data_IF_524430713323
#
_entry.id   IF_524430713323
#
_cell.length_a   1.000
_cell.length_b   1.000
_cell.length_c   1.000
_cell.angle_alpha   90.00
_cell.angle_beta   90.00
_cell.angle_gamma   90.00
#
_symmetry.space_group_name_H-M   'P 1'
#
loop_
_entity.id
_entity.type
_entity.pdbx_description
1 polymer ?
#
# COMPACT_ATOMS: atom_id res chain seq x y z
N UNK A 1 -11.30 30.31 20.57
CA UNK A 1 -9.90 29.94 20.37
C UNK A 1 -9.13 28.86 20.61
N UNK A 2 -7.98 28.44 19.77
CA UNK A 2 -7.18 28.19 19.05
C UNK A 2 -6.58 27.38 19.89
N UNK A 3 -5.94 26.52 21.16
CA UNK A 3 -4.88 26.50 21.77
C UNK A 3 -4.08 25.42 21.11
N UNK A 4 -3.03 26.27 20.31
CA UNK A 4 -2.33 26.25 19.71
C UNK A 4 -1.55 24.91 20.56
N UNK A 5 -1.11 24.11 20.39
CA UNK A 5 -0.69 22.98 21.34
C UNK A 5 0.70 23.52 21.25
N UNK A 6 1.13 23.87 22.42
CA UNK A 6 2.37 24.25 22.35
C UNK A 6 3.49 22.81 22.58
N UNK A 7 4.21 22.86 21.38
CA UNK A 7 4.65 21.49 20.96
C UNK A 7 5.78 22.28 20.72
N UNK A 8 6.26 23.32 21.37
CA UNK A 8 8.01 23.63 21.49
C UNK A 8 9.00 22.56 22.13
N UNK A 9 8.64 21.45 22.72
CA UNK A 9 9.39 20.59 23.44
C UNK A 9 9.34 19.31 22.77
N UNK A 10 10.37 18.37 22.54
CA UNK A 10 10.19 16.97 21.92
C UNK A 10 10.49 16.43 20.45
N UNK A 11 10.83 17.67 19.34
CA UNK A 11 11.61 17.31 18.05
C UNK A 11 13.34 16.90 18.20
N UNK A 12 13.48 16.79 19.35
CA UNK A 12 15.28 16.81 19.87
C UNK A 12 15.75 15.18 19.41
N UNK A 13 14.89 14.46 19.10
CA UNK A 13 15.30 13.24 19.23
C UNK A 13 14.80 12.35 17.61
N UNK A 14 14.38 13.05 16.57
CA UNK A 14 13.66 12.84 15.57
C UNK A 14 15.13 12.38 14.61
N UNK A 15 15.09 10.54 14.21
CA UNK A 15 16.22 10.48 13.50
C UNK A 15 15.78 9.62 12.21
N UNK A 16 15.84 9.65 11.52
CA UNK A 16 15.48 9.26 9.94
C UNK A 16 16.91 8.11 9.98
N UNK A 17 16.86 6.85 10.06
CA UNK A 17 17.64 5.63 10.36
C UNK A 17 18.74 6.04 8.49
N UNK A 18 19.91 6.00 8.68
CA UNK A 18 20.42 5.64 6.92
C UNK A 18 20.41 4.44 6.96
N UNK A 19 20.62 3.25 7.29
CA UNK A 19 20.03 1.93 7.20
C UNK A 19 18.81 2.26 6.16
N UNK A 20 17.37 2.24 6.71
CA UNK A 20 16.22 2.89 6.61
C UNK A 20 16.30 3.36 4.97
N UNK A 21 16.97 4.48 5.16
CA UNK A 21 17.24 5.58 4.15
C UNK A 21 17.59 4.81 2.59
N UNK A 22 18.42 3.81 2.75
CA UNK A 22 19.17 3.55 1.54
C UNK A 22 18.47 2.05 1.16
N UNK A 23 17.65 1.11 2.58
CA UNK A 23 17.07 0.06 2.23
C UNK A 23 16.14 0.22 0.74
N UNK A 24 16.59 -0.63 0.10
CA UNK A 24 15.70 -0.81 -1.19
C UNK A 24 15.00 -2.76 -1.53
N UNK A 25 14.21 -2.81 -2.38
CA UNK A 25 13.33 -3.83 -2.62
C UNK A 25 13.15 -4.28 -3.91
N UNK A 26 14.18 -4.40 -4.76
CA UNK A 26 13.60 -4.71 -6.25
C UNK A 26 12.39 -5.56 -6.88
N UNK A 27 12.72 -6.58 -5.85
CA UNK A 27 10.69 -7.10 -6.21
C UNK A 27 9.59 -6.93 -5.90
N UNK A 28 10.02 -5.70 -4.72
CA UNK A 28 8.47 -4.84 -4.67
C UNK A 28 8.84 -3.67 -5.90
N UNK A 29 9.44 -3.15 -5.96
CA UNK A 29 9.35 -2.28 -7.19
C UNK A 29 9.16 -2.62 -8.49
N UNK A 30 9.71 -3.62 -8.80
CA UNK A 30 9.42 -4.59 -10.24
C UNK A 30 7.86 -4.77 -10.22
N UNK A 31 7.37 -5.34 -9.05
CA UNK A 31 6.43 -5.90 -8.52
C UNK A 31 5.36 -4.69 -9.13
N UNK A 32 6.25 -3.85 -8.24
CA UNK A 32 4.95 -2.34 -8.69
C UNK A 32 4.72 -1.46 -10.26
N UNK A 33 6.06 -1.83 -10.66
CA UNK A 33 5.97 -1.50 -11.81
C UNK A 33 4.84 -2.11 -13.02
N UNK A 34 4.80 -3.57 -12.90
CA UNK A 34 3.93 -4.51 -13.57
C UNK A 34 2.33 -4.25 -13.35
N UNK A 35 2.43 -3.44 -12.54
CA UNK A 35 1.07 -3.18 -12.08
C UNK A 35 0.42 -1.60 -12.29
N UNK A 36 1.43 -0.81 -12.57
CA UNK A 36 1.63 1.00 -12.48
C UNK A 36 2.23 1.33 -13.51
N UNK A 37 1.60 1.82 -14.47
CA UNK A 37 2.18 2.88 -15.58
C UNK A 37 3.10 3.90 -14.96
N UNK A 38 4.14 3.58 -14.42
CA UNK A 38 5.00 4.35 -13.85
C UNK A 38 6.43 4.22 -14.31
N UNK A 39 7.59 5.16 -14.28
CA UNK A 39 8.92 4.82 -14.57
C UNK A 39 9.71 4.52 -13.43
N UNK A 40 10.83 3.96 -13.61
CA UNK A 40 12.04 3.53 -12.24
C UNK A 40 12.33 4.59 -11.72
N UNK A 41 12.25 5.88 -12.03
CA UNK A 41 13.03 7.09 -11.26
C UNK A 41 11.34 7.24 -9.39
N UNK A 42 10.38 6.99 -10.46
CA UNK A 42 8.85 7.56 -10.22
C UNK A 42 8.80 6.60 -8.98
N UNK A 43 8.83 5.05 -9.31
CA UNK A 43 8.54 3.86 -8.28
C UNK A 43 9.83 3.84 -7.23
N UNK A 44 11.03 4.05 -7.30
CA UNK A 44 11.75 4.41 -6.69
C UNK A 44 11.89 5.74 -5.36
N UNK A 45 10.92 6.50 -5.79
CA UNK A 45 11.09 7.61 -5.45
C UNK A 45 9.76 7.50 -4.56
N UNK A 46 8.38 7.16 -5.13
CA UNK A 46 7.44 6.31 -4.51
C UNK A 46 7.70 5.34 -3.08
N UNK A 47 8.72 4.49 -3.41
CA UNK A 47 9.33 3.55 -2.11
C UNK A 47 9.85 4.63 -1.17
N UNK A 48 10.65 4.87 -1.63
CA UNK A 48 11.26 5.93 -0.92
C UNK A 48 10.40 7.35 0.57
N UNK A 49 9.86 7.53 -0.66
CA UNK A 49 8.43 8.17 0.55
C UNK A 49 7.57 7.24 1.39
N UNK A 50 7.57 5.97 0.72
CA UNK A 50 6.80 4.80 1.51
C UNK A 50 7.04 4.73 3.09
N UNK A 51 8.73 4.56 2.86
CA UNK A 51 9.71 4.16 4.01
C UNK A 51 9.71 5.18 5.05
N UNK A 52 9.53 6.52 4.41
CA UNK A 52 9.63 7.76 5.50
C UNK A 52 7.76 7.91 6.02
N UNK A 53 6.86 7.28 5.18
CA UNK A 53 5.71 7.54 5.95
C UNK A 53 5.17 6.71 7.45
N UNK A 54 6.38 5.54 6.85
CA UNK A 54 6.13 4.10 8.10
C UNK A 54 6.74 4.58 9.18
N UNK A 55 8.07 5.03 9.12
CA UNK A 55 8.26 5.59 9.82
C UNK A 55 8.29 6.50 10.64
N UNK A 56 7.90 7.72 10.22
CA UNK A 56 6.94 8.62 10.96
C UNK A 56 5.70 7.78 11.49
N UNK A 57 5.16 6.91 10.75
CA UNK A 57 3.88 6.44 11.23
C UNK A 57 4.48 5.51 12.75
N UNK A 58 5.31 5.04 12.99
CA UNK A 58 6.14 4.36 13.99
C UNK A 58 6.23 5.21 15.26
N UNK A 59 7.11 6.11 14.66
CA UNK A 59 7.42 7.66 15.47
C UNK A 59 6.06 8.49 16.49
N UNK A 60 5.21 8.32 15.66
CA UNK A 60 3.76 9.24 15.85
C UNK A 60 3.56 7.63 16.74
N UNK A 61 3.79 6.85 16.70
CA UNK A 61 2.45 5.64 17.49
C UNK A 61 3.41 5.73 18.92
N UNK A 62 4.61 5.77 19.12
CA UNK A 62 5.35 6.09 20.51
C UNK A 62 4.64 7.08 21.08
N UNK A 63 4.01 7.91 20.85
CA UNK A 63 3.98 9.44 21.03
C UNK A 63 2.17 9.51 21.20
N UNK A 64 1.51 7.74 21.45
CA UNK A 64 0.32 8.07 21.41
C UNK A 64 -0.86 8.79 20.19
N UNK A 65 -0.40 8.64 19.21
CA UNK A 65 -0.34 9.36 17.76
C UNK A 65 -0.74 8.17 16.61
N UNK A 66 -2.17 8.22 15.98
CA UNK A 66 -2.03 7.53 14.72
C UNK A 66 -2.34 8.16 13.51
N UNK A 67 -1.35 8.00 12.37
CA UNK A 67 -1.16 8.64 11.34
C UNK A 67 -2.88 7.85 10.20
N UNK A 68 -3.51 8.56 9.56
CA UNK A 68 -3.93 7.84 8.81
C UNK A 68 -3.96 8.19 7.21
N UNK A 69 -4.08 7.21 6.32
CA UNK A 69 -4.05 7.29 4.73
C UNK A 69 -4.96 8.47 4.28
N UNK A 70 -5.03 9.79 4.01
CA UNK A 70 -5.39 10.57 3.21
C UNK A 70 -5.30 10.34 1.66
N UNK A 71 -6.28 10.95 1.06
CA UNK A 71 -6.21 10.87 -0.08
C UNK A 71 -5.05 11.08 -0.72
N UNK A 72 -4.22 12.20 -0.79
CA UNK A 72 -3.25 12.55 -1.19
C UNK A 72 -1.68 11.31 -0.99
N UNK A 73 -2.26 10.56 0.05
CA UNK A 73 -1.24 9.99 0.24
C UNK A 73 -1.82 8.52 -0.41
N UNK A 74 -2.69 8.57 -1.46
CA UNK A 74 -2.91 7.30 -2.35
C UNK A 74 -1.73 6.59 -2.68
N UNK A 75 -0.76 7.05 -3.40
CA UNK A 75 0.33 6.05 -4.19
C UNK A 75 0.72 5.72 -3.52
N UNK A 76 1.49 6.15 -2.15
CA UNK A 76 2.21 5.95 -1.10
C UNK A 76 1.64 4.33 -0.36
N UNK A 77 0.24 4.51 -0.15
CA UNK A 77 -0.39 3.55 -0.04
C UNK A 77 -0.25 2.07 -0.54
N UNK A 78 -0.63 2.32 -1.98
CA UNK A 78 -0.41 1.26 -2.74
C UNK A 78 1.19 0.93 -3.22
N UNK A 79 1.94 1.30 -3.01
CA UNK A 79 3.29 0.65 -3.00
C UNK A 79 3.50 -0.02 -1.24
N UNK A 80 2.38 1.08 -0.44
CA UNK A 80 3.11 0.28 1.31
C UNK A 80 1.91 -1.54 0.81
N UNK A 81 0.79 -1.18 -0.04
CA UNK A 81 -0.12 -2.33 -0.01
C UNK A 81 1.17 -3.51 -0.75
N UNK A 82 2.17 -2.98 -1.77
CA UNK A 82 2.99 -3.70 -2.58
C UNK A 82 3.93 -4.49 -1.75
N UNK A 83 4.42 -3.88 -0.70
CA UNK A 83 5.85 -4.46 -0.15
C UNK A 83 4.99 -5.63 1.07
N UNK A 84 3.42 -5.47 1.73
CA UNK A 84 3.05 -6.02 2.51
C UNK A 84 3.11 -7.35 2.08
N UNK A 85 2.97 -7.97 0.90
CA UNK A 85 2.25 -8.69 -0.23
C UNK A 85 4.17 -9.63 -0.44
N UNK A 86 5.04 -9.17 -0.06
CA UNK A 86 6.13 -9.89 0.19
C UNK A 86 6.51 -10.09 1.94
N UNK A 87 4.96 -10.91 1.91
CA UNK A 87 5.60 -11.15 3.76
C UNK A 87 6.36 -11.01 4.56
N UNK A 88 7.43 -12.19 3.89
CA UNK A 88 8.40 -12.58 4.52
C UNK A 88 9.57 -11.21 4.59
N UNK A 89 9.88 -10.54 3.76
CA UNK A 89 10.48 -10.06 3.66
C UNK A 89 10.15 -8.22 4.33
N UNK A 90 8.55 -8.20 4.68
CA UNK A 90 8.20 -7.23 5.03
C UNK A 90 7.78 -7.30 6.55
N UNK A 91 7.84 -8.53 6.82
CA UNK A 91 8.36 -8.88 8.49
C UNK A 91 9.71 -8.57 8.53
N UNK A 92 10.29 -8.97 8.26
CA UNK A 92 11.97 -9.01 8.32
C UNK A 92 12.47 -7.19 8.68
N UNK A 93 11.57 -6.85 7.73
CA UNK A 93 12.03 -5.02 7.27
C UNK A 93 11.07 -4.28 8.61
N UNK A 94 9.62 -4.81 9.43
CA UNK A 94 9.64 -4.32 9.82
C UNK A 94 10.02 -4.56 11.49
N UNK A 95 10.84 -5.82 11.32
CA UNK A 95 11.37 -6.05 12.83
C UNK A 95 12.33 -5.15 12.60
N UNK A 96 13.69 -5.03 11.95
CA UNK A 96 14.82 -4.88 11.75
C UNK A 96 14.54 -2.99 12.13
N UNK A 97 13.77 -2.33 11.32
CA UNK A 97 13.58 -0.81 11.44
C UNK A 97 12.66 -0.40 12.38
N UNK A 98 11.57 -1.18 12.81
CA UNK A 98 10.62 -0.50 14.01
C UNK A 98 10.46 -1.63 15.43
N UNK A 99 10.88 -3.17 15.03
CA UNK A 99 11.26 -3.88 16.51
C UNK A 99 9.69 -4.84 16.26
N UNK A 100 8.41 -4.35 15.73
CA UNK A 100 7.68 -5.29 15.25
C UNK A 100 6.85 -4.99 14.22
N UNK A 101 6.04 -6.07 14.01
CA UNK A 101 4.98 -5.77 12.70
C UNK A 101 4.14 -4.38 12.94
N UNK A 102 4.52 -3.83 11.27
CA UNK A 102 3.43 -2.27 11.42
C UNK A 102 2.31 -2.81 10.95
N UNK A 103 1.09 -2.84 11.11
CA UNK A 103 -0.27 -3.18 10.79
C UNK A 103 -0.47 -2.15 9.25
N UNK A 104 -1.05 -2.53 8.57
CA UNK A 104 -1.82 -1.78 7.69
C UNK A 104 -3.44 -2.50 8.35
N UNK A 105 -4.27 -1.42 8.59
CA UNK A 105 -5.67 -1.33 8.82
C UNK A 105 -6.39 -0.79 7.73
N UNK A 106 -7.14 -1.55 7.00
CA UNK A 106 -7.64 -0.66 5.61
C UNK A 106 -8.98 -0.40 6.44
N UNK A 107 -9.85 0.94 5.58
CA UNK A 107 -10.82 1.72 5.84
C UNK A 107 -12.15 0.74 5.55
N UNK A 108 -13.11 0.71 6.90
CA UNK A 108 -14.04 -0.01 6.83
C UNK A 108 -15.53 1.06 6.99
N UNK A 109 -16.54 0.88 6.46
CA UNK A 109 -17.88 1.44 6.15
C UNK A 109 -18.39 0.98 7.65
N UNK A 110 -18.70 0.17 7.97
CA UNK A 110 -18.87 -0.59 9.86
C UNK A 110 -18.32 0.67 10.38
N UNK A 111 -16.88 0.21 10.90
CA UNK A 111 -16.36 0.99 11.73
C UNK A 111 -16.01 2.68 12.24
N UNK A 112 -16.17 3.28 10.41
CA UNK A 112 -16.53 4.45 10.23
C UNK A 112 -17.99 4.90 11.31
N UNK A 113 -19.15 3.98 10.79
CA UNK A 113 -20.65 4.36 11.28
C UNK A 113 -20.44 4.35 12.83
N UNK A 114 -19.64 3.03 13.56
CA UNK A 114 -19.23 3.28 15.17
C UNK A 114 -18.58 4.33 15.63
N UNK A 115 -17.33 4.59 14.87
CA UNK A 115 -16.47 6.11 14.84
C UNK A 115 -17.62 7.50 15.19
N UNK A 116 -18.58 7.77 13.71
CA UNK A 116 -19.69 8.47 14.34
C UNK A 116 -20.78 8.29 15.32
N UNK A 117 -21.06 7.28 15.69
CA UNK A 117 -21.46 7.01 16.84
C UNK A 117 -20.90 7.79 17.81
N UNK A 118 -20.04 7.30 18.49
CA UNK A 118 -19.10 7.36 19.33
C UNK A 118 -18.82 8.93 19.41
N UNK A 119 -18.29 9.56 18.40
CA UNK A 119 -18.23 11.35 18.91
C UNK A 119 -19.39 11.88 19.00
N UNK A 120 -20.61 11.79 18.08
CA UNK A 120 -21.85 12.17 18.79
C UNK A 120 -22.03 12.16 19.99
N UNK A 121 -21.61 10.86 20.47
CA UNK A 121 -21.87 10.58 21.88
C UNK A 121 -21.08 12.10 22.99
N UNK A 122 -20.02 12.10 22.25
CA UNK A 122 -19.18 13.15 22.93
C UNK A 122 -19.58 14.35 22.61
N UNK A 123 -20.49 15.14 21.30
CA UNK A 123 -20.94 15.97 20.99
C UNK A 123 -20.02 16.75 19.75
N UNK A 124 -18.70 15.53 19.21
CA UNK A 124 -17.68 16.13 18.34
C UNK A 124 -18.47 15.20 16.86
N UNK A 125 -18.35 16.19 16.14
CA UNK A 125 -18.77 16.02 14.73
C UNK A 125 -17.57 15.39 13.95
N UNK A 126 -17.97 14.38 12.95
CA UNK A 126 -16.98 13.68 12.42
C UNK A 126 -15.72 14.59 11.48
N UNK A 127 -16.59 16.01 11.30
CA UNK A 127 -15.75 16.96 10.31
C UNK A 127 -14.51 17.54 11.01
N UNK A 128 -14.89 17.91 12.29
CA UNK A 128 -13.55 18.14 13.75
C UNK A 128 -13.08 17.40 13.64
N UNK A 129 -13.46 16.08 14.60
CA UNK A 129 -12.62 15.21 14.33
C UNK A 129 -11.37 14.87 13.39
N UNK A 130 -11.74 15.11 12.11
CA UNK A 130 -11.33 14.98 10.89
C UNK A 130 -10.03 15.95 10.53
N UNK A 131 -10.48 16.92 10.98
CA UNK A 131 -9.64 18.14 11.10
C UNK A 131 -8.47 18.08 12.07
N UNK A 132 -8.88 17.95 13.42
CA UNK A 132 -8.11 17.98 14.60
C UNK A 132 -7.08 17.12 14.24
N UNK A 133 -7.58 15.72 13.93
CA UNK A 133 -6.33 14.91 13.38
C UNK A 133 -5.62 15.23 12.16
N UNK A 134 -6.19 15.64 11.15
CA UNK A 134 -5.43 16.07 9.86
C UNK A 134 -4.69 16.99 10.20
N UNK A 135 -4.68 18.15 11.12
CA UNK A 135 -3.55 19.07 11.78
C UNK A 135 -2.70 18.68 12.50
N UNK A 136 -2.74 17.72 13.56
CA UNK A 136 -1.83 16.79 14.38
C UNK A 136 -0.47 16.48 13.50
N UNK A 137 -1.47 15.56 12.44
CA UNK A 137 -0.69 14.79 11.32
C UNK A 137 0.39 15.17 10.37
N UNK A 138 -0.38 16.60 10.06
CA UNK A 138 0.41 17.48 9.11
C UNK A 138 1.89 18.36 10.03
N UNK A 139 1.88 18.40 11.52
CA UNK A 139 2.41 19.13 12.29
C UNK A 139 3.63 17.71 12.61
N UNK A 140 3.02 16.75 12.63
CA UNK A 140 4.17 15.67 12.48
C UNK A 140 5.07 15.33 11.72
N UNK A 141 4.51 15.47 10.22
CA UNK A 141 5.18 15.69 9.24
C UNK A 141 6.24 16.67 8.95
N UNK A 142 5.39 17.62 9.87
CA UNK A 142 6.37 19.26 8.98
C UNK A 142 7.84 18.91 10.32
N UNK A 143 7.48 18.68 11.43
CA UNK A 143 8.45 18.83 12.50
C UNK A 143 9.08 17.21 12.47
N UNK A 144 9.41 16.39 11.85
CA UNK A 144 9.58 15.53 11.22
C UNK A 144 10.70 15.52 10.37
N UNK A 145 10.03 14.95 8.90
CA UNK A 145 10.34 15.09 7.46
C UNK A 145 10.41 16.42 7.00
N UNK A 146 9.90 17.77 7.64
CA UNK A 146 10.07 18.84 7.25
C UNK A 146 8.88 19.57 6.09
N UNK A 147 9.19 20.91 5.90
CA UNK A 147 7.99 21.74 4.92
C UNK A 147 8.48 20.84 3.88
N UNK A 148 9.50 20.35 3.18
CA UNK A 148 9.65 19.96 1.46
C UNK A 148 8.36 18.24 1.05
N UNK A 149 8.80 17.52 2.25
CA UNK A 149 7.77 16.42 2.38
C UNK A 149 6.43 16.89 2.32
N UNK A 150 6.16 17.44 3.27
CA UNK A 150 4.42 18.10 3.68
C UNK A 150 4.16 18.03 1.94
N UNK A 151 5.05 19.56 1.62
CA UNK A 151 4.56 20.02 0.33
C UNK A 151 4.47 18.44 -0.95
N UNK A 152 5.13 17.95 -0.65
CA UNK A 152 5.32 16.15 -2.15
C UNK A 152 4.27 15.65 -1.80
N UNK A 153 3.50 15.28 -0.22
CA UNK A 153 2.87 14.69 -0.10
C UNK A 153 1.48 15.05 -0.45
N UNK A 154 1.11 15.97 0.01
CA UNK A 154 -0.08 16.70 0.24
C UNK A 154 -0.25 17.26 -0.80
N UNK A 155 0.29 18.16 -1.89
CA UNK A 155 0.29 18.54 -2.82
C UNK A 155 0.92 18.12 -4.03
N UNK A 156 2.11 17.61 -4.33
CA UNK A 156 2.54 17.38 -5.61
C UNK A 156 2.04 15.99 -5.94
N UNK A 157 1.93 14.95 -4.57
CA UNK A 157 1.47 13.21 -5.09
C UNK A 157 -0.26 13.12 -4.88
N UNK A 158 -0.59 14.29 -4.34
CA UNK A 158 -2.21 14.61 -4.29
C UNK A 158 -2.63 14.74 -5.40
N UNK A 159 -2.02 15.97 -6.31
CA UNK A 159 -2.06 16.32 -7.62
C UNK A 159 -2.22 15.54 -8.51
N UNK A 160 -0.77 14.77 -8.54
CA UNK A 160 -0.68 13.79 -9.81
C UNK A 160 -1.21 12.17 -9.49
N UNK A 161 -1.75 11.68 -8.05
CA UNK A 161 -2.22 10.78 -8.00
C UNK A 161 -3.38 10.70 -6.91
N UNK A 162 -4.36 12.09 -7.91
CA UNK A 162 -5.58 12.03 -7.62
C UNK A 162 -6.54 10.13 -7.83
N UNK A 163 -7.20 10.03 -7.38
CA UNK A 163 -8.41 8.98 -7.17
C UNK A 163 -8.43 8.57 -8.55
N UNK A 164 -8.94 9.43 -9.62
CA UNK A 164 -9.30 9.30 -10.70
C UNK A 164 -7.97 9.12 -11.76
N UNK A 165 -7.24 9.73 -11.43
CA UNK A 165 -5.41 9.45 -12.23
C UNK A 165 -4.75 8.39 -12.21
N UNK A 166 -5.15 7.58 -10.33
CA UNK A 166 -4.50 6.71 -10.16
C UNK A 166 -5.25 5.27 -10.79
N UNK A 167 -6.56 5.54 -11.00
CA UNK A 167 -6.94 4.64 -11.71
C UNK A 167 -7.14 4.72 -12.85
N UNK A 168 -6.72 5.29 -13.86
CA UNK A 168 -6.14 5.85 -15.00
C UNK A 168 -4.44 5.34 -15.55
N UNK A 169 -3.71 4.68 -14.23
CA UNK A 169 -2.37 4.61 -14.24
C UNK A 169 -2.35 2.94 -14.22
N UNK A 170 -3.49 3.09 -13.44
CA UNK A 170 -3.19 1.64 -13.08
C UNK A 170 -2.86 0.23 -14.46
N UNK A 171 -2.27 -0.26 -14.87
CA UNK A 171 -1.95 -1.25 -15.90
C UNK A 171 -3.06 -2.37 -15.89
N UNK A 172 -3.62 -2.48 -17.25
CA UNK A 172 -4.11 -3.77 -17.37
C UNK A 172 -3.33 -4.88 -17.25
N UNK A 173 -2.74 -5.65 -15.96
CA UNK A 173 -2.14 -6.89 -15.91
C UNK A 173 -2.35 -8.14 -16.30
N UNK A 174 -1.20 -7.97 -18.14
CA UNK A 174 -0.78 -8.90 -19.04
C UNK A 174 0.89 -8.89 -19.34
N UNK A 175 1.55 -9.72 -19.24
CA UNK A 175 2.61 -9.97 -20.00
C UNK A 175 2.41 -10.74 -21.29
N UNK A 176 2.15 -9.89 -22.16
CA UNK A 176 2.25 -11.01 -23.87
C UNK A 176 1.24 -10.25 -24.90
N UNK A 177 1.17 -10.62 -26.01
CA UNK A 177 -0.26 -10.37 -26.68
C UNK A 177 -1.88 -10.99 -26.38
N UNK A 178 -2.38 -9.45 -26.36
CA UNK A 178 -3.93 -9.95 -25.79
C UNK A 178 -4.14 -11.43 -26.51
N UNK A 179 -4.08 -11.47 -28.11
CA UNK A 179 -4.35 -12.44 -28.56
C UNK A 179 -4.46 -13.87 -27.96
N UNK A 180 -3.67 -14.27 -26.95
CA UNK A 180 -3.48 -15.39 -26.26
C UNK A 180 -4.53 -16.19 -25.25
N UNK A 181 -5.42 -15.08 -24.37
CA UNK A 181 -6.54 -15.22 -23.25
C UNK A 181 -7.42 -16.64 -24.19
N UNK A 182 -7.24 -17.25 -23.73
CA UNK A 182 -8.56 -18.52 -24.17
C UNK A 182 -9.85 -17.89 -22.97
N UNK A 183 -10.94 -18.10 -24.00
CA UNK A 183 -12.54 -17.50 -22.74
C UNK A 183 -12.56 -19.07 -21.84
N UNK A 184 -12.73 -18.28 -20.57
CA UNK A 184 -13.28 -19.47 -19.65
C UNK A 184 -14.10 -20.44 -19.92
N UNK A 185 -14.14 -21.93 -19.38
CA UNK A 185 -14.73 -22.87 -19.72
C UNK A 185 -15.92 -22.61 -19.46
N UNK A 186 -17.17 -22.49 -20.05
CA UNK A 186 -18.39 -22.37 -19.66
C UNK A 186 -18.86 -23.58 -18.47
N UNK A 187 -19.73 -22.87 -17.55
CA UNK A 187 -20.04 -24.42 -16.87
C UNK A 187 -20.73 -25.02 -17.23
N UNK A 188 -22.01 -24.71 -17.79
CA UNK A 188 -22.90 -26.00 -18.97
C UNK A 188 -22.39 -26.63 -19.89
N UNK A 189 -20.92 -26.23 -20.17
CA UNK A 189 -19.86 -27.31 -20.92
C UNK A 189 -19.32 -27.87 -20.63
N UNK A 190 -18.73 -27.58 -19.45
CA UNK A 190 -17.88 -28.26 -18.12
C UNK A 190 -19.02 -29.51 -17.56
N UNK A 191 -20.02 -29.05 -17.19
CA UNK A 191 -20.94 -30.49 -16.34
C UNK A 191 -21.31 -31.69 -17.45
N UNK A 192 -20.92 -31.02 -19.01
CA UNK A 192 -20.83 -32.33 -19.94
C UNK A 192 -19.92 -33.17 -19.76
N UNK A 193 -18.27 -32.79 -19.30
CA UNK A 193 -17.43 -33.73 -19.55
C UNK A 193 -17.55 -34.34 -18.70
N UNK A 194 -16.38 -35.56 -19.15
CA UNK A 194 -15.42 -36.19 -17.85
C UNK A 194 -14.58 -35.50 -17.34
N UNK A 195 -14.07 -36.15 -16.42
CA UNK A 195 -13.02 -35.80 -15.47
C UNK A 195 -11.68 -35.60 -16.53
N UNK A 196 -11.75 -36.44 -17.55
CA UNK A 196 -10.31 -36.36 -18.30
C UNK A 196 -10.20 -35.48 -19.31
N UNK A 197 -11.87 -35.14 -19.53
CA UNK A 197 -11.76 -34.03 -20.64
C UNK A 197 -11.65 -32.54 -20.09
N UNK A 198 -12.00 -32.75 -18.89
CA UNK A 198 -12.45 -31.15 -18.30
C UNK A 198 -10.88 -31.12 -17.90
N UNK A 199 -9.83 -31.82 -17.54
CA UNK A 199 -8.41 -31.93 -17.34
C UNK A 199 -7.79 -31.51 -18.59
N UNK A 200 -7.92 -31.98 -19.54
CA UNK A 200 -7.19 -32.01 -20.77
C UNK A 200 -7.34 -30.49 -21.27
N UNK A 201 -8.95 -30.48 -21.22
CA UNK A 201 -9.35 -28.78 -21.66
C UNK A 201 -8.84 -27.72 -20.87
N UNK A 202 -8.84 -28.16 -19.79
CA UNK A 202 -8.19 -26.61 -18.46
C UNK A 202 -6.91 -26.96 -18.75
N UNK A 203 -5.92 -27.92 -19.60
CA UNK A 203 -4.45 -27.84 -19.41
C UNK A 203 -4.23 -27.09 -20.47
N UNK A 204 -4.36 -27.63 -22.03
CA UNK A 204 -4.79 -26.66 -23.58
C UNK A 204 -4.61 -25.51 -23.44
N UNK A 205 -6.23 -24.89 -22.71
CA UNK A 205 -6.61 -23.38 -22.38
C UNK A 205 -5.29 -22.73 -21.32
N UNK A 206 -5.13 -23.63 -20.17
CA UNK A 206 -4.13 -23.23 -19.26
C UNK A 206 -2.50 -23.00 -19.82
N UNK A 207 -2.07 -24.05 -20.54
CA UNK A 207 -0.93 -23.87 -20.63
C UNK A 207 -0.09 -23.18 -21.70
N UNK A 208 -1.20 -22.50 -22.98
CA UNK A 208 -0.47 -21.33 -23.58
C UNK A 208 -0.55 -20.71 -22.97
N UNK A 209 -1.55 -20.18 -21.30
CA UNK A 209 -1.92 -19.27 -20.59
C UNK A 209 -0.56 -19.22 -19.44
N UNK A 210 0.19 -20.41 -19.28
CA UNK A 210 1.27 -20.68 -18.81
C UNK A 210 2.39 -19.67 -18.72
N UNK A 211 2.24 -18.19 -19.46
CA UNK A 211 3.05 -17.17 -19.60
C UNK A 211 3.06 -16.55 -18.18
N UNK A 212 4.37 -16.20 -17.20
CA UNK A 212 4.15 -15.49 -16.29
C UNK A 212 3.56 -14.43 -15.78
N UNK A 213 1.97 -14.12 -15.40
CA UNK A 213 1.31 -13.86 -15.97
C UNK A 213 0.19 -13.42 -15.00
N UNK A 214 0.70 -13.16 -13.63
CA UNK A 214 0.23 -12.07 -12.71
C UNK A 214 -1.20 -11.98 -12.80
N UNK A 215 -2.40 -12.24 -12.88
CA UNK A 215 -3.79 -12.36 -12.48
C UNK A 215 -4.21 -12.72 -10.99
N UNK A 216 -3.91 -11.57 -10.45
CA UNK A 216 -4.19 -11.44 -8.67
C UNK A 216 -2.94 -11.49 -8.15
N UNK A 217 -3.12 -10.94 -7.04
CA UNK A 217 -1.93 -11.01 -5.94
C UNK A 217 -1.34 -12.98 -5.48
N UNK A 218 -2.13 -13.71 -6.70
CA UNK A 218 -1.62 -14.85 -6.20
C UNK A 218 -1.49 -15.88 -7.80
N UNK A 219 -1.55 -15.46 -8.34
CA UNK A 219 -0.79 -15.97 -10.04
C UNK A 219 0.65 -16.20 -10.13
N UNK A 220 0.91 -17.41 -9.79
CA UNK A 220 2.35 -17.90 -9.94
C UNK A 220 2.78 -17.51 -8.16
N UNK A 221 2.30 -17.02 -7.31
CA UNK A 221 2.29 -16.90 -5.83
C UNK A 221 2.97 -18.34 -5.79
N UNK A 222 4.24 -18.86 -4.75
CA UNK A 222 4.12 -20.12 -4.66
C UNK A 222 3.73 -20.26 -2.96
N UNK A 223 2.26 -20.82 -2.52
CA UNK A 223 1.94 -20.94 -1.34
C UNK A 223 3.08 -21.99 -0.41
N UNK A 224 4.04 -21.97 -0.74
CA UNK A 224 4.97 -23.40 -0.13
C UNK A 224 5.59 -22.24 0.55
N UNK A 225 5.87 -22.95 2.24
CA UNK A 225 7.23 -22.30 2.80
C UNK A 225 8.50 -23.07 2.37
N UNK A 226 8.49 -23.60 1.41
CA UNK A 226 9.72 -24.30 1.09
C UNK A 226 10.85 -22.69 0.90
N UNK A 227 11.80 -23.34 1.17
CA UNK A 227 12.94 -22.68 0.90
C UNK A 227 13.67 -22.28 -0.63
N UNK A 228 12.80 -21.31 -1.40
CA UNK A 228 13.25 -20.92 -2.60
C UNK A 228 14.74 -20.46 -2.30
N UNK A 229 15.33 -19.82 -1.40
CA UNK A 229 16.22 -18.97 -0.86
C UNK A 229 17.41 -19.35 0.12
N UNK A 230 17.35 -20.83 -0.01
CA UNK A 230 18.93 -21.50 0.40
C UNK A 230 19.85 -20.93 -0.79
#
# INVERSE_FOLDING_TARGET
>A
MSAILNIGSSVDNFLYPDELDRYQHEGVIGKFRDEWDIDDKEALDIFSEMKKFLYVSHYAQKQCMELEIDEPLLMIDKMWHHFILFTSDYEKFCNRFFGKMLHHIPFCSEHLTQKIKTLSKNGITLNEYKRDRLEKQIQVIISTFGFYTLKKWYVHYGNKYSPDKVNMLQRPVYHGDLDKLGSPIEQKTADKMTAGELINCLIQQTSPSMYCGGSSCGMYCTCNSGNLYT
#
